data_IF_765747867445
#
_entry.id   IF_765747867445
#
_cell.length_a   1.000
_cell.length_b   1.000
_cell.length_c   1.000
_cell.angle_alpha   90.00
_cell.angle_beta   90.00
_cell.angle_gamma   90.00
#
_symmetry.space_group_name_H-M   'P 1'
#
loop_
_entity.id
_entity.type
_entity.pdbx_description
1 polymer ?
#
# COMPACT_ATOMS: atom_id res chain seq x y z
N UNK A 1 -14.34 -15.83 2.75
CA UNK A 1 -14.26 -14.75 2.35
C UNK A 1 -13.97 -14.45 0.64
N UNK A 2 -15.39 -13.93 0.48
CA UNK A 2 -14.61 -13.71 -1.34
C UNK A 2 -13.41 -12.72 -1.19
N UNK A 3 -12.89 -14.15 -1.84
CA UNK A 3 -10.97 -12.83 -1.55
C UNK A 3 -11.28 -11.53 -2.52
N UNK A 4 -11.16 -10.45 -2.15
CA UNK A 4 -10.79 -9.27 -3.16
C UNK A 4 -10.07 -9.33 -4.14
N UNK A 5 -10.16 -8.45 -5.07
CA UNK A 5 -9.83 -8.15 -6.32
C UNK A 5 -8.38 -8.35 -6.25
N UNK A 6 -7.57 -8.74 -7.41
CA UNK A 6 -6.18 -9.33 -7.48
C UNK A 6 -5.53 -7.80 -7.27
N UNK A 7 -6.01 -6.67 -7.44
CA UNK A 7 -5.47 -5.09 -7.36
C UNK A 7 -5.54 -4.95 -6.23
N UNK A 8 -6.58 -4.75 -5.54
CA UNK A 8 -6.65 -4.68 -4.05
C UNK A 8 -5.81 -5.59 -3.02
N UNK A 9 -5.61 -6.77 -3.26
CA UNK A 9 -4.99 -7.36 -2.68
C UNK A 9 -3.47 -6.61 -2.95
N UNK A 10 -2.94 -6.74 -3.91
CA UNK A 10 -1.77 -6.17 -4.24
C UNK A 10 -1.69 -4.77 -3.68
N UNK A 11 -2.58 -3.69 -4.03
CA UNK A 11 -2.66 -2.45 -3.33
C UNK A 11 -2.37 -2.90 -1.66
N UNK A 12 -2.85 -3.77 -0.96
CA UNK A 12 -2.69 -4.03 0.58
C UNK A 12 -1.51 -4.22 0.79
N UNK A 13 -0.84 -5.18 -0.03
CA UNK A 13 0.72 -5.66 0.13
C UNK A 13 1.15 -4.61 -0.09
N UNK A 14 1.57 -3.68 -0.89
CA UNK A 14 2.46 -2.36 -1.73
C UNK A 14 2.09 -1.84 -0.38
N UNK A 15 0.99 -1.43 -0.04
CA UNK A 15 0.92 0.06 1.13
C UNK A 15 1.39 -0.60 1.93
N UNK A 16 1.07 -1.42 2.58
CA UNK A 16 1.66 -2.26 4.39
C UNK A 16 3.46 -1.97 3.91
N UNK A 17 4.20 -2.56 3.20
CA UNK A 17 5.53 -2.58 2.79
C UNK A 17 6.45 -1.14 2.69
N UNK A 18 5.09 -0.22 1.84
CA UNK A 18 5.71 1.10 1.75
C UNK A 18 5.63 2.09 2.94
N UNK A 19 4.86 1.76 3.85
CA UNK A 19 4.16 2.06 5.41
C UNK A 19 5.41 2.30 6.05
N UNK A 20 5.92 0.33 5.91
CA UNK A 20 7.04 0.49 7.42
C UNK A 20 8.28 1.09 6.42
N UNK A 21 8.36 0.58 5.43
CA UNK A 21 9.66 1.39 5.05
C UNK A 21 9.74 2.90 4.89
N UNK A 22 8.77 3.64 4.97
CA UNK A 22 8.81 5.15 6.21
C UNK A 22 8.63 4.78 6.85
N UNK A 23 8.10 4.62 7.62
CA UNK A 23 8.16 4.19 9.12
C UNK A 23 10.29 4.28 9.71
N UNK A 24 10.35 3.45 8.70
CA UNK A 24 12.12 3.10 8.95
C UNK A 24 12.83 4.68 8.55
N UNK A 25 12.62 5.37 7.15
CA UNK A 25 13.09 6.33 6.85
C UNK A 25 12.90 7.64 7.70
N UNK A 26 11.36 8.01 8.56
CA UNK A 26 11.52 8.78 9.36
C UNK A 26 12.21 9.32 10.31
N UNK A 27 12.17 7.31 11.35
CA UNK A 27 12.87 7.28 12.45
C UNK A 27 14.39 6.65 12.48
N UNK A 28 14.89 6.00 11.47
CA UNK A 28 15.79 5.41 11.69
C UNK A 28 17.08 6.16 10.82
N UNK A 29 17.69 6.55 11.51
CA UNK A 29 19.38 7.51 11.07
C UNK A 29 20.73 7.09 10.57
N UNK A 30 20.13 5.78 10.91
CA UNK A 30 21.35 4.86 10.39
C UNK A 30 21.32 4.44 9.06
N UNK A 31 20.01 4.86 8.77
CA UNK A 31 19.58 3.76 7.09
C UNK A 31 19.95 4.82 6.09
N UNK A 32 20.86 3.86 5.40
CA UNK A 32 21.34 4.82 3.97
C UNK A 32 20.14 4.27 2.66
N UNK A 33 19.58 5.22 2.12
CA UNK A 33 18.57 4.93 0.89
C UNK A 33 19.25 5.71 -0.36
N UNK A 34 19.49 4.53 -1.16
CA UNK A 34 20.21 5.12 -2.61
C UNK A 34 18.46 5.74 -3.36
N UNK A 35 19.46 6.76 -3.85
CA UNK A 35 17.95 7.30 -4.75
C UNK A 35 17.46 6.79 -5.75
N UNK A 36 17.92 5.39 -6.49
CA UNK A 36 17.39 4.89 -7.31
C UNK A 36 16.50 3.89 -7.11
N UNK A 37 16.62 3.31 -5.47
CA UNK A 37 15.54 2.25 -4.72
C UNK A 37 14.44 3.06 -4.52
N UNK A 38 15.12 4.58 -3.79
CA UNK A 38 13.49 4.98 -3.62
C UNK A 38 12.54 5.62 -4.81
N UNK A 39 13.47 5.98 -5.61
CA UNK A 39 12.64 6.18 -7.07
C UNK A 39 11.52 5.06 -7.28
N UNK A 40 12.29 3.63 -7.28
CA UNK A 40 11.41 2.72 -7.62
C UNK A 40 10.27 1.90 -6.95
N UNK A 41 10.08 2.43 -5.46
CA UNK A 41 9.39 2.39 -4.40
C UNK A 41 8.36 3.85 -5.03
N UNK A 42 8.37 5.08 -5.35
CA UNK A 42 7.45 5.82 -5.74
C UNK A 42 6.85 5.23 -6.71
N UNK A 43 7.26 4.57 -7.73
CA UNK A 43 6.71 4.54 -8.77
C UNK A 43 6.06 3.32 -9.00
N UNK A 44 6.17 2.36 -7.84
CA UNK A 44 5.63 1.40 -7.16
C UNK A 44 4.58 1.60 -6.60
N UNK A 45 4.28 2.68 -5.73
CA UNK A 45 3.10 3.55 -5.29
C UNK A 45 2.01 3.79 -6.12
N UNK A 46 3.06 4.56 -7.04
CA UNK A 46 1.83 5.62 -8.18
C UNK A 46 1.21 4.21 -9.07
N UNK A 47 1.96 3.50 -9.15
CA UNK A 47 1.07 2.33 -9.82
C UNK A 47 0.12 1.58 -9.29
N UNK A 48 0.29 1.16 -8.12
CA UNK A 48 -0.14 0.60 -7.37
C UNK A 48 -1.59 1.56 -7.07
N UNK A 49 -1.69 2.35 -6.71
CA UNK A 49 -2.72 3.56 -6.85
C UNK A 49 -3.62 3.68 -7.57
N UNK A 50 -2.96 3.89 -8.67
CA UNK A 50 -3.71 4.30 -10.14
C UNK A 50 -4.44 2.27 -10.13
N UNK A 51 -3.89 1.54 -10.08
CA UNK A 51 -4.45 0.27 -10.47
C UNK A 51 -5.64 -0.30 -9.63
N UNK A 52 -5.68 0.52 -8.01
CA UNK A 52 -6.42 0.04 -7.26
C UNK A 52 -7.67 1.66 -7.85
N UNK A 53 -7.48 2.48 -8.09
CA UNK A 53 -8.68 3.57 -8.44
C UNK A 53 -9.11 3.14 -9.64
N UNK A 54 -8.64 1.79 -10.45
CA UNK A 54 -9.52 1.47 -11.68
C UNK A 54 -9.76 0.10 -11.03
N UNK A 55 -10.07 -0.16 -9.92
CA UNK A 55 -11.05 -1.31 -9.29
C UNK A 55 -12.02 -0.90 -9.04
N UNK A 56 -13.01 -2.10 -9.11
CA UNK A 56 -14.71 -1.88 -8.70
C UNK A 56 -14.87 -1.06 -7.60
N UNK A 57 -15.87 0.00 -7.46
CA UNK A 57 -16.20 0.76 -6.67
C UNK A 57 -16.41 0.07 -5.31
N UNK A 58 -17.17 -0.83 -5.37
CA UNK A 58 -17.66 -1.94 -4.55
C UNK A 58 -16.54 -2.17 -3.71
N UNK A 59 -15.89 -3.23 -4.58
CA UNK A 59 -14.43 -3.55 -3.88
C UNK A 59 -13.59 -2.58 -3.43
N UNK A 60 -13.56 -1.78 -3.87
CA UNK A 60 -13.14 -0.78 -3.09
C UNK A 60 -13.48 -0.33 -1.75
N UNK A 61 -14.57 0.23 -1.38
CA UNK A 61 -15.71 0.14 -0.45
C UNK A 61 -15.44 -1.01 0.54
N UNK A 62 -15.43 -2.45 0.11
CA UNK A 62 -15.17 -2.97 1.34
C UNK A 62 -13.99 -3.13 1.58
N UNK A 63 -12.91 -3.39 0.66
CA UNK A 63 -11.43 -2.91 1.22
C UNK A 63 -11.54 -1.81 2.43
N UNK A 64 -12.12 -0.91 1.89
CA UNK A 64 -11.83 0.58 2.89
C UNK A 64 -12.61 -0.11 4.17
N UNK A 65 -13.75 -0.49 4.42
CA UNK A 65 -14.67 -0.68 5.79
C UNK A 65 -13.68 -1.91 6.27
N UNK A 66 -13.72 -2.84 5.73
CA UNK A 66 -12.27 -4.18 6.27
C UNK A 66 -11.15 -3.36 7.05
N UNK A 67 -10.27 -2.71 6.39
CA UNK A 67 -9.34 -2.10 6.92
C UNK A 67 -9.81 -1.19 7.85
N UNK A 68 -10.52 -0.37 7.84
CA UNK A 68 -11.10 0.44 9.00
C UNK A 68 -11.81 0.16 10.47
N UNK A 69 -12.03 -1.25 9.88
CA UNK A 69 -12.81 -2.26 11.23
C UNK A 69 -12.13 -3.16 11.59
N UNK A 70 -10.97 -3.73 10.89
CA UNK A 70 -10.07 -5.11 11.53
C UNK A 70 -8.81 -3.76 12.02
N UNK A 71 -8.26 -2.55 11.69
CA UNK A 71 -7.83 -2.03 13.10
C UNK A 71 -8.21 -1.18 14.03
N UNK A 72 -9.48 -1.12 14.40
CA UNK A 72 -9.72 -0.29 14.98
C UNK A 72 -10.25 -1.27 16.66
N UNK A 73 -9.85 -2.35 16.53
CA UNK A 73 -9.55 -3.18 17.99
C UNK A 73 -8.10 -3.19 18.56
#
# INVERSE_FOLDING_TARGET
MRKFSREIRQFGVVFSELQILREEADYDLSEIYFRSEVLKDIQRAERVIKEFKKSKIHDRKAFVTYATTKYRR
#
